data_IF_314786665762
#
_entry.id   IF_314786665762
#
_cell.length_a   1.000
_cell.length_b   1.000
_cell.length_c   1.000
_cell.angle_alpha   90.00
_cell.angle_beta   90.00
_cell.angle_gamma   90.00
#
_symmetry.space_group_name_H-M   'P 1'
#
loop_
_entity.id
_entity.type
_entity.pdbx_description
1 polymer ?
#
# COMPACT_ATOMS: atom_id res chain seq x y z
N UNK A 1 4.06 -2.19 7.83
CA UNK A 1 5.14 -2.24 6.55
C UNK A 1 6.88 -2.67 7.08
N UNK A 2 7.54 -3.50 6.73
CA UNK A 2 8.56 -4.65 7.41
C UNK A 2 8.82 -4.49 8.55
N UNK A 3 9.52 -2.99 8.80
CA UNK A 3 10.08 -2.63 10.61
C UNK A 3 8.78 -3.04 10.98
N UNK A 4 7.73 -2.57 11.21
CA UNK A 4 6.36 -2.66 12.28
C UNK A 4 6.09 -4.05 12.33
N UNK A 5 6.30 -4.94 10.87
CA UNK A 5 5.78 -5.84 11.21
C UNK A 5 6.89 -7.39 11.58
N UNK A 6 8.27 -7.56 11.20
CA UNK A 6 8.62 -8.06 11.22
C UNK A 6 9.68 -7.89 12.49
N UNK A 7 9.43 -6.83 13.01
CA UNK A 7 10.26 -6.38 14.72
C UNK A 7 9.41 -6.57 15.23
N UNK A 8 7.72 -6.69 14.73
CA UNK A 8 6.80 -7.37 15.95
C UNK A 8 6.76 -8.65 16.14
N UNK A 9 6.89 -9.43 15.40
CA UNK A 9 7.29 -10.85 15.47
C UNK A 9 8.66 -11.16 16.07
N UNK A 10 9.75 -9.99 15.81
CA UNK A 10 10.67 -10.59 16.21
C UNK A 10 11.14 -10.28 17.89
N UNK A 11 9.98 -9.88 18.47
CA UNK A 11 10.43 -9.31 19.64
C UNK A 11 9.31 -10.76 20.45
N UNK A 12 8.46 -10.68 19.76
CA UNK A 12 7.36 -12.14 20.35
C UNK A 12 8.21 -13.62 20.18
N UNK A 13 9.16 -13.74 18.93
CA UNK A 13 9.28 -14.74 19.00
C UNK A 13 11.17 -15.29 19.00
N UNK A 14 11.59 -13.76 19.51
CA UNK A 14 12.77 -13.55 19.86
C UNK A 14 14.03 -14.03 18.64
N UNK A 15 13.29 -14.55 17.14
CA UNK A 15 14.05 -14.74 15.95
C UNK A 15 13.68 -14.08 15.26
N UNK A 16 14.64 -13.97 13.81
CA UNK A 16 13.72 -13.34 12.84
C UNK A 16 12.89 -14.41 11.98
N UNK A 17 11.65 -14.12 11.54
CA UNK A 17 10.86 -14.92 10.89
C UNK A 17 10.69 -14.41 9.49
N UNK A 18 11.49 -15.12 8.80
CA UNK A 18 11.37 -14.93 7.29
C UNK A 18 10.13 -14.54 6.32
N UNK A 19 9.16 -15.46 7.20
CA UNK A 19 7.41 -15.38 6.75
C UNK A 19 7.13 -13.90 7.15
N UNK A 20 7.10 -13.36 8.41
CA UNK A 20 7.07 -12.19 8.65
C UNK A 20 7.17 -11.27 8.44
N UNK A 21 8.64 -11.43 7.47
CA UNK A 21 9.30 -10.20 6.78
C UNK A 21 8.66 -9.79 5.36
N UNK A 22 8.13 -11.54 4.62
CA UNK A 22 7.56 -11.29 3.74
C UNK A 22 6.17 -10.34 3.98
N UNK A 23 5.22 -11.06 4.82
CA UNK A 23 4.27 -10.43 4.84
C UNK A 23 3.97 -8.88 5.04
N UNK A 24 5.61 -8.02 5.36
CA UNK A 24 5.74 -6.56 6.01
C UNK A 24 5.98 -6.31 4.60
N UNK A 25 6.33 -6.79 3.40
CA UNK A 25 6.20 -6.38 2.73
C UNK A 25 4.89 -5.81 1.38
N UNK A 26 3.70 -6.27 1.42
CA UNK A 26 2.79 -6.27 1.22
C UNK A 26 1.77 -4.85 1.81
N UNK A 27 1.84 -4.56 3.30
CA UNK A 27 1.44 -4.08 4.40
C UNK A 27 2.26 -3.09 4.08
N UNK A 28 3.75 -2.72 3.88
CA UNK A 28 4.73 -1.45 3.78
C UNK A 28 4.23 -1.34 2.69
N UNK A 29 4.17 -1.80 1.21
CA UNK A 29 3.77 -1.28 0.02
C UNK A 29 2.19 -0.47 0.03
N UNK A 30 1.46 -0.66 0.54
CA UNK A 30 0.29 0.11 1.05
C UNK A 30 0.32 1.24 1.38
N UNK A 31 0.69 1.52 2.45
CA UNK A 31 1.22 2.59 3.49
C UNK A 31 2.26 3.28 2.55
N UNK A 32 3.11 2.62 1.45
CA UNK A 32 3.60 3.84 0.41
C UNK A 32 2.83 3.78 -0.65
N UNK A 33 1.40 3.41 -0.91
CA UNK A 33 0.67 3.75 -1.37
C UNK A 33 -0.12 5.16 -1.57
N UNK A 34 -0.77 5.11 -0.15
CA UNK A 34 -1.31 6.01 0.56
C UNK A 34 -0.53 7.45 0.86
N UNK A 35 1.22 7.05 1.09
CA UNK A 35 1.82 8.29 0.96
C UNK A 35 1.94 9.08 -0.65
N UNK A 36 2.15 8.23 -1.93
CA UNK A 36 2.44 8.30 -2.97
C UNK A 36 1.34 9.48 -3.36
N UNK A 37 -0.26 9.06 -2.71
CA UNK A 37 -1.65 9.63 -3.46
C UNK A 37 -1.47 10.98 -2.51
N UNK A 38 -1.06 11.03 -1.21
CA UNK A 38 -0.89 12.09 -0.25
C UNK A 38 0.03 13.14 -0.53
N UNK A 39 1.37 12.69 -1.09
CA UNK A 39 2.48 13.51 -2.49
C UNK A 39 1.76 13.95 -3.94
N UNK A 40 1.12 12.90 -4.36
CA UNK A 40 0.18 13.58 -5.34
C UNK A 40 -0.80 14.63 -5.47
N UNK A 41 -1.77 14.44 -4.24
CA UNK A 41 -2.51 15.47 -3.67
C UNK A 41 -1.85 16.99 -3.34
N UNK A 42 -0.43 16.86 -3.04
CA UNK A 42 0.02 17.87 -2.23
C UNK A 42 1.09 18.44 -3.54
N UNK A 43 1.22 17.70 -4.43
CA UNK A 43 2.34 18.71 -5.37
C UNK A 43 2.46 19.85 -5.66
N UNK A 44 1.26 20.47 -5.93
CA UNK A 44 1.60 22.26 -6.36
C UNK A 44 2.09 22.95 -5.36
N UNK A 45 1.33 22.91 -4.17
CA UNK A 45 1.92 23.30 -2.77
C UNK A 45 3.08 22.80 -2.31
N UNK A 46 3.78 21.34 -2.33
CA UNK A 46 4.76 21.63 -2.44
C UNK A 46 5.97 21.93 -3.23
N UNK A 47 5.67 22.01 -4.69
CA UNK A 47 6.29 23.02 -5.19
C UNK A 47 6.44 24.23 -4.96
N UNK A 48 5.81 25.02 -4.79
CA UNK A 48 5.14 26.44 -4.51
C UNK A 48 6.21 26.89 -3.10
N UNK A 49 6.26 25.50 -2.51
CA UNK A 49 7.03 25.48 -1.45
C UNK A 49 8.52 25.53 -1.23
N UNK A 50 8.81 25.04 -2.27
CA UNK A 50 10.00 24.57 -2.78
C UNK A 50 10.24 23.14 -1.96
N UNK A 51 9.46 22.14 -1.56
CA UNK A 51 10.01 20.95 -0.87
C UNK A 51 10.44 20.22 -2.19
N UNK A 52 11.19 19.30 -1.64
CA UNK A 52 11.64 18.29 -2.94
C UNK A 52 10.81 16.67 -2.71
N UNK A 53 9.79 16.55 -2.41
CA UNK A 53 8.97 15.82 -2.26
C UNK A 53 8.87 14.72 -3.45
N UNK A 54 8.77 13.18 -3.52
CA UNK A 54 8.80 12.11 -4.62
C UNK A 54 8.41 12.80 -5.72
N UNK A 55 6.85 13.43 -5.27
CA UNK A 55 5.75 13.91 -6.34
C UNK A 55 6.03 14.69 -7.56
N UNK A 56 7.03 15.99 -6.42
CA UNK A 56 7.70 17.30 -7.13
C UNK A 56 8.74 16.71 -8.04
N UNK A 57 9.50 15.70 -7.56
CA UNK A 57 11.00 15.12 -7.97
C UNK A 57 10.40 14.70 -9.75
N UNK A 58 9.30 13.63 -9.22
CA UNK A 58 8.91 12.54 -10.51
C UNK A 58 8.00 13.71 -11.49
N UNK A 59 7.17 14.28 -11.28
CA UNK A 59 6.27 14.93 -11.78
C UNK A 59 4.62 14.49 -11.50
N UNK A 60 3.90 14.79 -12.33
CA UNK A 60 2.71 14.45 -11.35
C UNK A 60 2.30 12.80 -12.31
N UNK A 61 2.22 12.91 -13.60
CA UNK A 61 1.62 11.97 -14.76
C UNK A 61 2.74 10.52 -14.07
N UNK A 62 3.57 10.58 -13.45
CA UNK A 62 4.97 9.86 -13.32
C UNK A 62 4.36 9.07 -11.83
N UNK A 63 4.25 10.35 -11.16
CA UNK A 63 3.78 10.01 -9.76
C UNK A 63 2.43 8.92 -9.84
N UNK A 64 1.42 9.38 -10.67
CA UNK A 64 0.14 8.33 -10.85
C UNK A 64 0.92 7.23 -11.72
N UNK A 65 1.26 7.25 -12.13
CA UNK A 65 1.99 6.14 -12.62
C UNK A 65 3.01 4.74 -11.47
N UNK A 66 3.65 5.88 -10.69
CA UNK A 66 4.17 5.22 -9.41
C UNK A 66 2.96 5.16 -8.29
N UNK A 67 2.11 5.66 -8.14
CA UNK A 67 0.88 5.01 -7.34
C UNK A 67 -0.01 3.52 -7.81
N UNK A 68 -0.14 3.06 -8.99
CA UNK A 68 -0.63 1.93 -9.61
C UNK A 68 0.37 0.98 -9.58
N UNK A 69 1.64 1.62 -9.99
CA UNK A 69 2.79 0.64 -9.37
C UNK A 69 3.16 -0.27 -8.38
N UNK A 70 2.98 0.33 -7.49
CA UNK A 70 2.99 0.49 -5.79
C UNK A 70 2.11 -0.25 -5.64
N UNK A 71 0.81 -0.49 -5.88
CA UNK A 71 -0.89 -1.06 -5.55
C UNK A 71 -0.41 -2.18 -6.16
N UNK A 72 -0.04 -2.69 -7.36
CA UNK A 72 -0.07 -3.48 -8.28
C UNK A 72 1.41 -4.95 -6.84
N UNK A 73 2.15 -4.11 -7.26
CA UNK A 73 3.06 -4.56 -5.95
C UNK A 73 2.82 -4.82 -5.21
N UNK A 74 1.85 -4.09 -4.38
CA UNK A 74 1.74 -4.95 -2.90
C UNK A 74 0.59 -6.59 -2.92
N UNK A 75 -0.13 -6.10 -4.02
CA UNK A 75 -1.10 -7.18 -3.91
C UNK A 75 -0.15 -8.80 -4.71
N UNK A 76 1.19 -8.14 -5.76
CA UNK A 76 1.82 -9.41 -5.96
C UNK A 76 2.56 -9.77 -4.98
N UNK A 77 3.08 -8.93 -4.04
CA UNK A 77 3.61 -9.18 -3.10
C UNK A 77 2.40 -10.25 -1.89
N UNK A 78 1.49 -10.31 -1.77
CA UNK A 78 0.53 -10.84 -1.32
C UNK A 78 0.38 -12.15 -1.82
N UNK A 79 0.60 -12.34 -2.67
CA UNK A 79 0.47 -13.32 -3.26
C UNK A 79 1.23 -14.34 -3.52
N UNK A 80 2.54 -13.71 -3.57
CA UNK A 80 3.41 -14.54 -3.10
C UNK A 80 4.14 -14.96 -1.96
N UNK A 81 3.68 -14.09 -0.52
CA UNK A 81 4.15 -14.92 -0.01
C UNK A 81 2.49 -15.81 0.77
N UNK A 82 1.68 -16.07 -0.41
CA UNK A 82 0.81 -17.36 -0.25
C UNK A 82 1.13 -18.78 -0.91
N UNK A 83 2.32 -18.73 -1.20
CA UNK A 83 3.34 -19.87 -1.62
C UNK A 83 3.95 -20.71 -0.38
N UNK A 84 3.89 -20.32 0.90
CA UNK A 84 4.23 -20.83 1.70
C UNK A 84 3.39 -21.51 1.97
N UNK A 85 2.13 -21.73 1.73
CA UNK A 85 0.55 -22.75 1.88
C UNK A 85 -0.13 -21.81 2.95
N UNK A 86 -0.28 -20.34 3.15
CA UNK A 86 -0.70 -19.65 4.22
C UNK A 86 -1.65 -19.04 3.50
N UNK A 87 -3.00 -18.58 3.63
CA UNK A 87 -4.08 -17.95 2.98
C UNK A 87 -3.83 -16.48 2.53
N UNK A 88 -2.13 -16.15 2.75
CA UNK A 88 -2.43 -14.28 2.66
C UNK A 88 -2.68 -13.68 1.50
N UNK A 89 -3.08 -14.81 0.18
CA UNK A 89 -4.51 -14.05 -1.02
C UNK A 89 -5.25 -13.64 -0.38
N UNK A 90 -5.74 -13.77 0.79
CA UNK A 90 -7.19 -13.07 1.46
C UNK A 90 -7.17 -11.88 1.49
N UNK A 91 -5.79 -11.16 1.27
CA UNK A 91 -5.83 -9.68 0.76
C UNK A 91 -6.62 -9.15 -0.55
N UNK A 92 -6.93 -10.08 -1.01
CA UNK A 92 -7.50 -9.32 -2.52
C UNK A 92 -8.89 -9.32 -2.01
N UNK A 93 -9.22 -9.33 -1.02
CA UNK A 93 -11.01 -8.74 -0.45
C UNK A 93 -10.73 -7.13 -0.28
N UNK A 94 -9.57 -6.40 -0.11
CA UNK A 94 -9.71 -4.93 0.19
C UNK A 94 -9.82 -4.49 -1.65
N UNK A 95 -9.35 -5.09 -2.52
CA UNK A 95 -8.96 -5.08 -4.26
C UNK A 95 -9.93 -3.76 -4.53
N UNK A 96 -11.33 -4.11 -4.41
CA UNK A 96 -12.64 -3.42 -4.85
C UNK A 96 -12.40 -1.97 -4.33
N UNK A 97 -11.77 -1.79 -3.47
CA UNK A 97 -11.51 0.21 -2.90
C UNK A 97 -10.06 0.29 -3.58
N UNK A 98 -9.35 -0.45 -3.78
CA UNK A 98 -7.98 0.50 -4.64
C UNK A 98 -8.69 0.49 -6.04
N UNK A 99 -9.35 -0.67 -6.86
CA UNK A 99 -10.09 -0.10 -8.26
C UNK A 99 -10.53 0.93 -8.12
N UNK A 100 -11.32 0.88 -7.43
CA UNK A 100 -12.26 2.59 -6.97
C UNK A 100 -11.17 3.86 -6.81
N UNK A 101 -10.02 3.56 -6.56
CA UNK A 101 -8.49 4.68 -6.41
C UNK A 101 -7.57 4.91 -7.14
N UNK A 102 -7.72 4.06 -8.31
CA UNK A 102 -6.58 4.15 -9.31
C UNK A 102 -7.79 4.59 -10.24
N UNK A 103 -9.22 4.22 -10.68
CA UNK A 103 -10.00 4.76 -11.51
C UNK A 103 -10.36 6.45 -11.60
N UNK A 104 -10.18 6.91 -10.23
CA UNK A 104 -10.46 8.41 -10.34
C UNK A 104 -8.60 8.70 -9.90
N UNK A 105 -7.55 8.46 -9.77
CA UNK A 105 -6.61 8.75 -10.09
C UNK A 105 -5.99 9.06 -11.96
N UNK A 106 -6.79 7.56 -12.58
CA UNK A 106 -6.81 8.05 -14.46
C UNK A 106 -7.59 8.74 -14.80
N UNK A 107 -8.63 9.26 -14.05
CA UNK A 107 -9.57 10.23 -14.24
C UNK A 107 -9.01 11.76 -14.45
N UNK A 108 -7.69 12.00 -14.09
CA UNK A 108 -7.16 12.91 -13.66
C UNK A 108 -7.36 13.73 -12.50
N UNK A 109 -7.94 13.13 -11.76
CA UNK A 109 -8.39 13.86 -10.13
C UNK A 109 -7.10 14.30 -9.74
N UNK A 110 -7.22 15.99 -9.08
CA UNK A 110 -6.25 16.46 -8.56
C UNK A 110 -6.47 17.61 -7.07
N UNK A 111 -5.75 17.73 -6.32
CA UNK A 111 -5.88 18.75 -5.49
C UNK A 111 -6.83 17.70 -4.39
N UNK A 112 -7.78 18.66 -3.86
CA UNK A 112 -8.98 18.07 -3.03
C UNK A 112 -9.73 16.90 -3.89
N UNK A 113 -9.90 17.25 -5.10
CA UNK A 113 -10.42 15.45 -5.50
C UNK A 113 -9.82 14.31 -5.83
N UNK A 114 -8.64 14.22 -4.53
CA UNK A 114 -7.78 13.24 -4.35
C UNK A 114 -8.10 13.09 -2.48
N UNK A 115 -8.50 13.65 -2.18
CA UNK A 115 -9.11 12.79 -0.30
C UNK A 115 -10.50 12.15 -0.43
N UNK A 116 -10.87 11.84 -1.39
CA UNK A 116 -11.74 10.30 -1.28
C UNK A 116 -10.73 9.17 -2.11
N UNK A 117 -9.87 9.49 -2.77
CA UNK A 117 -8.69 8.38 -3.16
C UNK A 117 -8.19 8.22 -2.46
N UNK A 118 -7.61 9.16 -1.13
CA UNK A 118 -6.83 9.00 0.07
C UNK A 118 -7.48 7.78 1.02
N UNK A 119 -8.85 8.15 1.28
CA UNK A 119 -9.87 7.41 2.20
C UNK A 119 -9.77 6.30 1.69
N UNK A 120 -10.30 5.70 0.21
CA UNK A 120 -9.79 4.57 -0.54
C UNK A 120 -8.61 3.44 -0.45
N UNK A 121 -7.96 4.30 -0.35
CA UNK A 121 -6.32 3.83 0.02
C UNK A 121 -6.04 3.40 1.50
N UNK A 122 -6.77 4.19 2.04
CA UNK A 122 -6.82 3.94 3.39
C UNK A 122 -7.25 2.84 3.70
N UNK A 123 -9.11 2.74 3.21
CA UNK A 123 -9.33 1.25 3.39
C UNK A 123 -9.21 0.12 2.47
N UNK A 124 -8.13 0.29 1.54
CA UNK A 124 -7.58 -0.51 1.09
C UNK A 124 -6.77 -1.45 1.99
N UNK A 125 -5.73 -0.65 2.28
CA UNK A 125 -5.20 -0.99 3.24
C UNK A 125 -5.28 -1.85 4.47
N UNK A 126 -6.56 -1.42 5.03
CA UNK A 126 -7.17 -2.07 6.53
C UNK A 126 -7.99 -3.41 5.57
N UNK A 127 -8.40 -3.15 4.81
CA UNK A 127 -9.36 -4.61 4.60
C UNK A 127 -8.42 -5.54 4.11
N UNK A 128 -7.83 -4.92 3.06
CA UNK A 128 -6.58 -6.13 2.84
C UNK A 128 -5.46 -6.45 4.11
N UNK A 129 -5.20 -5.44 4.77
CA UNK A 129 -4.07 -6.10 5.94
C UNK A 129 -4.85 -7.07 6.90
N UNK A 130 -5.92 -7.27 7.62
CA UNK A 130 -7.13 -7.46 8.34
C UNK A 130 -7.62 -8.73 7.50
N UNK A 131 -7.91 -8.94 6.13
CA UNK A 131 -8.13 -9.81 5.83
C UNK A 131 -6.77 -11.00 5.28
N UNK A 132 -5.95 -10.51 5.07
CA UNK A 132 -3.89 -11.11 4.95
C UNK A 132 -4.36 -11.30 6.30
N UNK A 133 -4.20 -11.05 7.61
CA UNK A 133 -3.87 -11.55 8.93
C UNK A 133 -4.54 -12.74 9.16
N UNK A 134 -6.41 -12.79 9.10
CA UNK A 134 -6.79 -13.82 9.21
C UNK A 134 -7.03 -14.91 8.67
N UNK A 135 -6.53 -14.84 6.98
CA UNK A 135 -5.93 -16.03 6.56
C UNK A 135 -5.12 -16.57 6.65
N UNK A 136 -4.34 -15.87 7.23
CA UNK A 136 -2.62 -16.48 7.69
C UNK A 136 -3.28 -17.47 9.07
N UNK A 137 -4.10 -16.46 9.68
CA UNK A 137 -4.04 -17.24 11.39
C UNK A 137 -5.19 -18.22 11.65
N UNK A 138 -5.95 -18.81 10.17
CA UNK A 138 -6.72 -19.83 9.91
C UNK A 138 -6.09 -20.97 9.33
N UNK A 139 -4.89 -20.57 8.58
CA UNK A 139 -4.46 -21.46 7.79
C UNK A 139 -3.04 -21.52 8.10
N UNK A 140 -2.21 -21.39 9.11
CA UNK A 140 -0.94 -21.45 10.02
C UNK A 140 -0.98 -21.44 11.31
#
# INVERSE_FOLDING_TARGET
GLVATAGTAYVLLERLDWFAVLCGVPVGLWAVALLVVNNLRDIDGDAAAGKRTMAVRLGERRTRFAYMAVLEASYAAALAASFTGRAAAAAVVGAPFAVGAVRTVLRGASGPALIPVLGATARTQLVSGLAMAVGIAVTG
#
